data_IF_427451109704
#
_entry.id   IF_427451109704
#
_cell.length_a   1.000
_cell.length_b   1.000
_cell.length_c   1.000
_cell.angle_alpha   90.00
_cell.angle_beta   90.00
_cell.angle_gamma   90.00
#
_symmetry.space_group_name_H-M   'P 1'
#
loop_
_entity.id
_entity.type
_entity.pdbx_description
1 polymer ?
#
# COMPACT_ATOMS: atom_id res chain seq x y z
N UNK A 1 -38.47 54.31 5.61
CA UNK A 1 -38.01 55.39 6.28
C UNK A 1 -36.47 54.16 5.98
N UNK A 2 -35.42 54.61 5.50
CA UNK A 2 -35.01 56.07 5.15
C UNK A 2 -34.13 55.47 4.47
N UNK A 3 -32.96 55.79 3.04
CA UNK A 3 -33.26 56.75 2.15
C UNK A 3 -31.90 56.94 1.21
N UNK A 4 -32.13 57.49 0.21
CA UNK A 4 -31.26 57.59 -1.30
C UNK A 4 -30.13 57.21 -1.92
N UNK A 5 -30.41 56.92 -2.70
CA UNK A 5 -30.52 57.54 -4.83
C UNK A 5 -28.67 57.68 -4.51
N UNK A 6 -28.61 58.33 -6.21
CA UNK A 6 -28.82 57.26 -7.24
C UNK A 6 -28.06 57.84 -8.77
N UNK A 7 -28.43 57.12 -9.94
CA UNK A 7 -27.67 57.79 -11.39
C UNK A 7 -26.07 57.65 -11.90
N UNK A 8 -25.81 57.14 -12.63
CA UNK A 8 -26.32 57.53 -13.83
C UNK A 8 -25.43 57.47 -15.12
N UNK A 9 -25.21 56.41 -16.23
CA UNK A 9 -25.38 56.77 -17.59
C UNK A 9 -25.55 55.26 -18.36
N UNK A 10 -26.99 55.03 -19.39
CA UNK A 10 -26.85 55.87 -20.81
C UNK A 10 -26.04 55.26 -21.36
N UNK A 11 -25.88 54.34 -22.27
CA UNK A 11 -27.11 54.54 -23.53
C UNK A 11 -27.49 53.24 -24.54
N UNK A 12 -28.45 52.93 -24.81
CA UNK A 12 -28.78 53.13 -26.23
C UNK A 12 -28.44 52.66 -27.33
N UNK A 13 -28.54 52.17 -28.53
CA UNK A 13 -29.49 51.36 -29.05
C UNK A 13 -28.29 50.41 -30.23
N UNK A 14 -29.36 48.91 -30.31
CA UNK A 14 -30.24 48.79 -31.36
C UNK A 14 -30.70 47.16 -31.25
N UNK A 15 -31.90 47.48 -32.24
CA UNK A 15 -32.25 45.72 -32.38
C UNK A 15 -31.68 45.73 -33.87
N UNK A 16 -30.75 44.44 -33.85
CA UNK A 16 -30.85 43.38 -35.39
C UNK A 16 -32.14 42.96 -35.29
N UNK A 17 -32.79 43.41 -36.15
CA UNK A 17 -33.79 42.41 -36.71
C UNK A 17 -33.20 41.60 -37.43
N UNK A 18 -33.54 40.25 -36.76
CA UNK A 18 -33.26 38.42 -37.45
C UNK A 18 -34.26 38.74 -38.83
N UNK A 19 -34.10 39.00 -39.93
CA UNK A 19 -34.23 38.38 -40.91
C UNK A 19 -34.34 37.15 -41.14
N UNK A 20 -35.45 36.02 -40.82
CA UNK A 20 -34.70 34.92 -41.59
C UNK A 20 -34.64 34.88 -43.34
N UNK A 21 -33.49 34.02 -43.30
CA UNK A 21 -32.81 33.85 -44.69
C UNK A 21 -33.18 32.18 -45.04
N UNK A 22 -34.15 32.38 -45.78
CA UNK A 22 -34.54 31.35 -46.81
C UNK A 22 -33.89 31.30 -47.93
N UNK A 23 -32.59 30.66 -47.30
CA UNK A 23 -31.72 29.99 -48.49
C UNK A 23 -31.81 28.72 -48.37
N UNK A 24 -32.99 27.65 -49.40
CA UNK A 24 -32.66 26.36 -49.81
C UNK A 24 -31.21 26.03 -49.89
N UNK A 25 -30.64 25.67 -48.45
CA UNK A 25 -29.58 24.64 -48.97
C UNK A 25 -30.15 23.47 -49.41
N UNK A 26 -30.14 23.12 -50.29
CA UNK A 26 -30.05 21.88 -50.50
C UNK A 26 -29.45 20.98 -50.16
N UNK A 27 -29.77 20.02 -49.41
CA UNK A 27 -29.23 18.76 -48.97
C UNK A 27 -28.35 18.09 -50.07
N UNK A 28 -27.12 18.70 -50.54
CA UNK A 28 -26.53 18.38 -51.43
C UNK A 28 -25.52 16.84 -50.59
N UNK A 29 -26.51 15.59 -50.60
CA UNK A 29 -25.94 14.52 -49.92
C UNK A 29 -25.23 13.86 -51.45
N UNK A 30 -23.49 14.57 -51.26
CA UNK A 30 -22.82 13.87 -52.12
C UNK A 30 -22.36 13.23 -50.60
N UNK A 31 -23.03 11.84 -50.65
CA UNK A 31 -22.48 10.68 -50.11
C UNK A 31 -20.66 10.63 -51.18
N UNK A 32 -19.73 11.62 -51.12
CA UNK A 32 -18.13 10.96 -51.08
C UNK A 32 -18.46 9.72 -50.25
N UNK A 33 -18.87 8.69 -50.85
CA UNK A 33 -17.87 7.48 -50.50
C UNK A 33 -16.51 7.51 -51.29
N UNK A 34 -15.29 8.42 -50.07
CA UNK A 34 -13.82 8.20 -50.65
C UNK A 34 -13.55 7.60 -50.18
N UNK A 35 -13.16 6.58 -51.41
CA UNK A 35 -12.39 4.80 -51.43
C UNK A 35 -10.90 5.39 -51.58
N UNK A 36 -10.80 6.59 -51.61
CA UNK A 36 -9.22 7.11 -51.63
C UNK A 36 -9.09 7.70 -49.75
N UNK A 37 -9.16 6.92 -49.38
CA UNK A 37 -8.43 6.15 -47.78
C UNK A 37 -7.31 5.88 -48.16
N UNK A 38 -6.41 6.48 -47.86
CA UNK A 38 -5.34 5.74 -48.30
C UNK A 38 -5.35 4.82 -47.03
N UNK A 39 -4.94 3.33 -47.67
CA UNK A 39 -4.75 2.11 -47.10
C UNK A 39 -3.53 2.44 -46.28
N UNK A 40 -3.73 2.59 -45.05
CA UNK A 40 -2.44 3.33 -43.89
C UNK A 40 -1.57 2.01 -44.03
N UNK A 41 0.04 1.92 -44.62
CA UNK A 41 0.46 0.97 -44.71
C UNK A 41 0.93 1.04 -43.48
N UNK A 42 1.66 -0.06 -42.63
CA UNK A 42 2.65 0.19 -41.52
C UNK A 42 3.59 1.22 -41.14
N UNK A 43 3.87 1.29 -42.64
CA UNK A 43 4.84 2.46 -42.67
C UNK A 43 4.31 3.80 -42.84
N UNK A 44 3.55 4.09 -42.85
CA UNK A 44 2.69 5.25 -42.16
C UNK A 44 2.71 5.72 -40.91
N UNK A 45 3.08 4.72 -39.88
CA UNK A 45 2.47 4.57 -38.71
C UNK A 45 3.63 4.95 -37.64
N UNK A 46 4.89 4.72 -38.60
CA UNK A 46 6.53 4.42 -38.34
C UNK A 46 6.75 5.76 -38.72
N UNK A 47 6.49 6.65 -39.36
CA UNK A 47 6.84 7.68 -40.41
C UNK A 47 6.54 8.87 -38.94
N UNK A 48 4.77 8.62 -38.06
CA UNK A 48 4.67 9.09 -36.72
C UNK A 48 5.74 8.88 -35.24
N UNK A 49 6.55 8.09 -35.47
CA UNK A 49 7.42 8.28 -34.24
C UNK A 49 8.38 9.22 -34.68
N UNK A 50 9.46 9.60 -33.29
CA UNK A 50 10.05 10.59 -33.34
C UNK A 50 11.37 10.13 -34.11
N UNK A 51 11.89 10.95 -35.06
CA UNK A 51 12.87 10.21 -35.56
C UNK A 51 14.49 10.22 -35.47
N UNK A 52 14.15 11.31 -34.26
CA UNK A 52 15.70 11.24 -33.38
C UNK A 52 15.64 10.31 -31.97
N UNK A 53 15.61 9.34 -31.91
CA UNK A 53 15.27 8.32 -30.83
C UNK A 53 16.57 8.17 -30.02
N UNK A 54 16.73 8.42 -28.79
CA UNK A 54 17.89 8.42 -27.89
C UNK A 54 17.97 7.04 -27.70
N UNK A 55 17.38 6.14 -27.46
CA UNK A 55 17.08 4.77 -27.42
C UNK A 55 17.40 4.00 -28.00
N UNK A 56 17.95 4.12 -29.64
CA UNK A 56 18.43 3.50 -30.58
C UNK A 56 20.14 3.85 -30.67
N UNK A 57 20.76 4.65 -29.91
CA UNK A 57 22.00 5.36 -30.40
C UNK A 57 22.25 4.44 -29.54
N UNK A 58 23.95 4.02 -30.31
CA UNK A 58 25.21 3.16 -29.01
C UNK A 58 26.13 4.41 -28.94
N UNK A 59 26.32 3.93 -27.59
CA UNK A 59 27.34 5.24 -26.85
C UNK A 59 28.85 4.59 -27.48
N UNK A 60 29.54 5.26 -28.14
CA UNK A 60 31.30 4.83 -28.49
C UNK A 60 31.74 4.32 -27.53
N UNK A 61 32.26 3.34 -27.33
CA UNK A 61 33.63 2.74 -26.50
C UNK A 61 34.55 4.03 -26.40
N UNK A 62 35.12 4.32 -26.93
CA UNK A 62 36.16 5.25 -26.80
C UNK A 62 35.43 6.89 -26.28
N UNK A 63 34.38 7.16 -25.86
CA UNK A 63 33.85 8.33 -25.23
C UNK A 63 33.83 7.28 -23.85
N UNK A 64 33.41 6.55 -23.66
CA UNK A 64 33.42 6.10 -21.78
C UNK A 64 34.57 5.71 -21.83
N UNK A 65 36.01 5.67 -22.57
CA UNK A 65 37.48 5.71 -21.93
C UNK A 65 37.92 6.46 -21.43
N UNK A 66 37.54 8.14 -22.32
CA UNK A 66 37.80 9.40 -21.98
C UNK A 66 36.98 9.97 -21.19
N UNK A 67 35.73 9.42 -20.38
CA UNK A 67 34.62 10.35 -20.01
C UNK A 67 34.90 9.96 -18.30
N UNK A 68 36.04 11.20 -17.61
CA UNK A 68 36.46 11.16 -16.56
C UNK A 68 36.02 12.34 -15.91
N UNK A 69 34.80 12.31 -14.54
CA UNK A 69 34.02 13.23 -14.16
C UNK A 69 34.91 13.87 -13.16
N UNK A 70 35.65 13.09 -12.10
CA UNK A 70 36.98 13.43 -11.20
C UNK A 70 37.86 14.30 -11.91
N UNK A 71 38.83 14.18 -13.16
CA UNK A 71 39.67 14.91 -13.29
C UNK A 71 38.59 16.11 -13.86
N UNK A 72 37.94 15.97 -14.71
CA UNK A 72 37.03 17.21 -15.44
C UNK A 72 36.51 18.41 -13.85
N UNK A 73 36.10 17.71 -13.01
CA UNK A 73 35.87 18.81 -12.12
C UNK A 73 37.31 19.12 -10.80
N UNK A 74 38.14 18.42 -11.09
CA UNK A 74 39.84 19.10 -10.06
C UNK A 74 40.20 19.68 -11.47
N UNK A 75 40.47 20.01 -12.90
CA UNK A 75 41.08 20.67 -13.85
C UNK A 75 39.93 22.18 -13.56
N UNK A 76 38.76 22.07 -12.87
CA UNK A 76 38.26 23.20 -13.13
C UNK A 76 38.64 24.29 -11.80
N UNK A 77 39.22 25.46 -12.46
CA UNK A 77 39.56 26.84 -11.08
C UNK A 77 38.06 27.09 -10.85
N UNK A 78 36.92 27.18 -11.49
CA UNK A 78 35.62 28.21 -10.75
C UNK A 78 34.77 26.91 -10.90
N UNK A 79 33.68 27.49 -10.23
CA UNK A 79 32.47 26.12 -9.73
C UNK A 79 31.72 27.12 -11.04
N UNK A 80 31.09 25.81 -11.86
CA UNK A 80 29.87 25.99 -13.14
C UNK A 80 28.73 27.26 -12.28
N UNK A 81 28.28 27.59 -13.31
CA UNK A 81 27.26 29.22 -12.98
C UNK A 81 26.17 27.79 -12.58
N UNK A 82 24.81 28.06 -11.95
CA UNK A 82 23.73 26.97 -11.36
C UNK A 82 23.17 27.58 -12.79
N UNK A 83 22.07 26.54 -12.74
CA UNK A 83 20.84 26.37 -14.06
C UNK A 83 19.68 27.27 -13.32
N UNK A 84 19.65 27.47 -14.93
CA UNK A 84 18.49 28.55 -14.51
C UNK A 84 17.03 28.20 -13.81
N UNK A 85 16.90 26.34 -13.95
CA UNK A 85 15.22 25.99 -13.38
C UNK A 85 15.83 25.83 -12.24
N UNK A 86 14.98 26.37 -10.90
CA UNK A 86 15.01 26.13 -9.58
C UNK A 86 14.18 25.87 -8.94
N UNK A 87 13.30 25.01 -9.69
CA UNK A 87 12.40 24.11 -8.53
C UNK A 87 13.01 23.36 -7.71
N UNK A 88 12.14 23.36 -6.52
CA UNK A 88 12.44 22.90 -5.22
C UNK A 88 11.20 22.34 -5.04
N UNK A 89 10.60 21.05 -4.29
CA UNK A 89 9.63 20.51 -3.65
C UNK A 89 8.84 21.32 -2.56
N UNK A 90 7.38 21.54 -2.69
CA UNK A 90 7.23 22.75 -1.62
C UNK A 90 7.06 21.63 -0.29
N UNK A 91 6.80 22.58 1.02
CA UNK A 91 7.24 21.87 2.16
C UNK A 91 5.90 21.20 2.29
N UNK A 92 4.63 22.02 2.06
CA UNK A 92 3.24 21.38 2.48
C UNK A 92 3.12 21.22 0.78
N UNK A 93 1.18 20.58 0.48
CA UNK A 93 0.70 20.51 -0.18
C UNK A 93 -0.33 21.91 0.30
N UNK A 94 -0.52 22.12 -1.00
CA UNK A 94 -1.68 23.55 -0.55
C UNK A 94 -2.86 22.78 -1.43
N UNK A 95 -3.18 21.65 -1.86
CA UNK A 95 -4.11 21.49 -2.97
C UNK A 95 -4.07 21.74 -4.16
N UNK A 96 -5.08 21.07 -5.31
CA UNK A 96 -4.40 20.78 -6.82
C UNK A 96 -4.27 21.73 -7.58
N UNK A 97 -5.32 23.04 -7.40
CA UNK A 97 -5.03 24.16 -8.08
C UNK A 97 -3.61 25.10 -7.54
N UNK A 98 -3.09 24.92 -6.21
CA UNK A 98 -1.90 25.29 -5.98
C UNK A 98 -0.91 26.09 -7.60
N UNK A 99 -0.44 26.51 -7.72
CA UNK A 99 1.16 26.64 -8.90
C UNK A 99 1.85 25.92 -8.02
N UNK A 100 2.57 25.74 -7.21
CA UNK A 100 3.59 25.19 -6.52
C UNK A 100 3.43 23.26 -6.32
N UNK A 101 2.85 22.72 -7.25
CA UNK A 101 2.56 21.52 -6.40
C UNK A 101 4.17 20.46 -6.42
N UNK A 102 4.09 19.84 -5.55
CA UNK A 102 4.88 18.85 -5.01
C UNK A 102 4.80 17.62 -6.59
N UNK A 103 6.32 16.85 -6.41
CA UNK A 103 6.69 16.19 -7.54
C UNK A 103 6.16 14.49 -6.81
N UNK A 104 5.62 13.74 -7.63
CA UNK A 104 5.38 12.40 -7.47
C UNK A 104 6.59 11.62 -6.46
N UNK A 105 6.10 11.00 -4.71
CA UNK A 105 7.08 10.11 -4.14
C UNK A 105 8.10 9.47 -5.18
N UNK A 106 8.08 8.50 -6.08
CA UNK A 106 9.04 8.25 -7.19
C UNK A 106 9.97 9.15 -7.79
N UNK A 107 9.64 10.47 -7.72
CA UNK A 107 10.45 11.57 -8.36
C UNK A 107 11.69 11.83 -7.30
N UNK A 108 13.05 11.60 -7.41
CA UNK A 108 14.52 12.13 -6.77
C UNK A 108 14.76 12.74 -6.24
N UNK A 109 13.32 14.27 -7.03
CA UNK A 109 13.76 15.33 -6.42
C UNK A 109 12.52 15.58 -5.24
N UNK A 110 11.89 14.85 -5.00
CA UNK A 110 10.74 14.89 -3.86
C UNK A 110 11.17 14.69 -2.38
N UNK A 111 10.66 15.52 -1.38
CA UNK A 111 10.78 14.87 -0.02
C UNK A 111 10.38 13.96 0.53
N UNK A 112 9.30 13.00 -0.39
CA UNK A 112 8.88 11.38 0.11
C UNK A 112 9.76 10.50 -0.50
N UNK A 113 10.87 11.13 -1.18
CA UNK A 113 12.31 9.98 -2.20
C UNK A 113 12.25 8.79 -1.05
N UNK A 114 12.26 7.48 -1.45
CA UNK A 114 12.57 6.39 -0.89
C UNK A 114 13.16 6.11 -1.83
N UNK A 115 14.74 5.85 -1.97
CA UNK A 115 15.57 4.50 -2.92
C UNK A 115 14.44 3.23 -2.84
N UNK A 116 14.84 2.99 -4.47
CA UNK A 116 14.10 1.49 -4.92
C UNK A 116 14.77 0.27 -3.80
N UNK A 117 14.06 -1.00 -4.62
CA UNK A 117 15.07 -1.89 -3.82
C UNK A 117 16.58 -2.11 -4.11
N UNK A 118 17.29 -2.50 -2.74
CA UNK A 118 18.21 -2.47 -3.18
C UNK A 118 18.86 -4.00 -2.95
N UNK A 119 18.08 -4.94 -3.21
CA UNK A 119 18.13 -6.68 -3.06
C UNK A 119 17.20 -6.88 -3.51
N UNK A 120 16.91 -8.34 -3.98
CA UNK A 120 16.05 -9.10 -4.67
C UNK A 120 15.88 -10.19 -3.26
N UNK A 121 14.91 -10.15 -2.23
CA UNK A 121 14.31 -11.07 -1.34
C UNK A 121 14.16 -12.65 -1.51
N UNK A 122 15.33 -13.70 -1.16
CA UNK A 122 14.96 -14.78 -1.30
C UNK A 122 13.11 -15.26 -1.53
N UNK A 123 12.89 -15.08 -0.12
CA UNK A 123 11.14 -15.28 0.17
C UNK A 123 10.36 -15.04 -0.75
N UNK A 124 10.81 -14.04 -1.30
CA UNK A 124 9.72 -13.50 -2.76
C UNK A 124 9.98 -14.22 -3.75
N UNK A 125 10.78 -14.07 -4.63
CA UNK A 125 11.65 -15.43 -5.25
C UNK A 125 11.20 -16.44 -5.05
N UNK A 126 10.93 -17.26 -3.93
CA UNK A 126 10.81 -18.82 -3.81
C UNK A 126 9.18 -18.43 -3.81
N UNK A 127 8.35 -17.72 -3.44
CA UNK A 127 6.94 -17.22 -3.38
C UNK A 127 6.76 -17.03 -4.71
N UNK A 128 7.10 -16.52 -6.01
CA UNK A 128 6.50 -16.47 -6.97
C UNK A 128 7.25 -17.75 -8.04
N UNK A 129 8.32 -18.01 -7.56
CA UNK A 129 8.64 -19.65 -8.66
C UNK A 129 8.59 -20.87 -8.63
N UNK A 130 7.57 -21.25 -6.86
CA UNK A 130 7.30 -22.30 -6.27
C UNK A 130 6.15 -21.96 -5.88
N UNK A 131 5.86 -21.29 -4.83
CA UNK A 131 4.97 -21.43 -3.40
C UNK A 131 3.36 -20.92 -4.71
N UNK A 132 3.44 -19.64 -5.18
CA UNK A 132 2.83 -18.97 -5.93
C UNK A 132 2.00 -20.37 -6.79
N UNK A 133 2.92 -20.96 -7.77
CA UNK A 133 2.01 -22.08 -9.19
C UNK A 133 1.24 -23.26 -7.90
N UNK A 134 1.78 -23.31 -7.13
CA UNK A 134 1.70 -24.71 -6.11
C UNK A 134 0.13 -24.38 -5.74
N UNK A 135 0.15 -23.43 -5.00
CA UNK A 135 -1.17 -22.58 -4.37
C UNK A 135 -2.55 -22.69 -5.41
N UNK A 136 -1.99 -22.48 -6.86
CA UNK A 136 -2.83 -21.85 -7.83
C UNK A 136 -3.64 -23.11 -8.02
N UNK A 137 -2.58 -24.80 -7.96
CA UNK A 137 -2.88 -25.63 -8.69
C UNK A 137 -3.49 -26.27 -7.57
N UNK A 138 -3.30 -26.62 -6.42
CA UNK A 138 -3.77 -27.13 -5.41
C UNK A 138 -5.32 -26.16 -5.63
N UNK A 139 -5.55 -24.98 -5.16
CA UNK A 139 -6.77 -24.88 -5.04
C UNK A 139 -7.38 -24.80 -6.15
N UNK A 140 -7.44 -25.03 -7.36
CA UNK A 140 -8.04 -25.06 -8.58
C UNK A 140 -9.06 -25.43 -8.94
N UNK A 141 -10.45 -25.30 -8.73
CA UNK A 141 -11.70 -25.90 -9.17
C UNK A 141 -12.05 -25.27 -10.53
N UNK A 142 -12.41 -26.65 -11.08
CA UNK A 142 -12.83 -26.28 -12.72
C UNK A 142 -14.32 -25.58 -13.03
N UNK A 143 -14.44 -24.67 -13.97
CA UNK A 143 -15.22 -23.99 -14.20
C UNK A 143 -15.75 -24.52 -15.70
N UNK A 144 -16.61 -25.17 -15.86
CA UNK A 144 -16.88 -25.68 -17.40
C UNK A 144 -16.78 -24.41 -18.44
N UNK A 145 -16.72 -24.48 -19.74
CA UNK A 145 -16.77 -23.30 -20.52
C UNK A 145 -18.28 -23.00 -20.75
N UNK A 146 -18.80 -21.61 -20.65
CA UNK A 146 -20.24 -21.24 -20.81
C UNK A 146 -20.75 -21.18 -19.12
N UNK A 147 -19.55 -21.53 -17.91
CA UNK A 147 -20.64 -21.48 -16.78
C UNK A 147 -20.58 -19.74 -16.30
N UNK A 148 -21.82 -19.30 -15.94
CA UNK A 148 -22.07 -18.40 -15.45
C UNK A 148 -22.68 -18.39 -13.97
N UNK A 149 -21.47 -18.07 -13.53
CA UNK A 149 -21.60 -17.58 -11.68
C UNK A 149 -23.38 -16.63 -11.28
N UNK A 150 -24.20 -17.53 -10.66
CA UNK A 150 -24.62 -16.89 -9.54
C UNK A 150 -24.36 -15.06 -9.52
N UNK A 151 -25.73 -14.42 -9.81
CA UNK A 151 -25.62 -12.98 -9.51
C UNK A 151 -25.56 -12.80 -8.25
N UNK A 152 -24.60 -12.07 -7.31
CA UNK A 152 -24.34 -12.15 -6.01
C UNK A 152 -25.81 -11.05 -5.50
N UNK A 153 -26.89 -11.44 -4.29
CA UNK A 153 -27.17 -10.58 -3.69
C UNK A 153 -27.31 -9.58 -2.92
N UNK A 154 -27.88 -8.48 -3.04
CA UNK A 154 -27.50 -7.21 -1.68
C UNK A 154 -27.30 -8.20 -0.55
N UNK A 155 -25.95 -7.70 0.23
CA UNK A 155 -25.82 -8.52 1.50
C UNK A 155 -26.76 -7.47 2.75
N UNK A 156 -26.48 -6.22 2.57
CA UNK A 156 -28.11 -5.66 3.20
C UNK A 156 -29.03 -5.97 2.62
N UNK A 157 -30.03 -6.48 3.88
CA UNK A 157 -31.37 -6.73 2.94
C UNK A 157 -32.39 -5.79 2.65
N UNK A 158 -33.09 -5.91 1.74
CA UNK A 158 -33.95 -4.71 1.76
C UNK A 158 -35.57 -5.41 2.54
N UNK A 159 -36.22 -4.26 2.45
CA UNK A 159 -37.57 -4.73 3.36
C UNK A 159 -38.65 -5.28 2.12
N UNK A 160 -39.29 -6.02 2.23
CA UNK A 160 -40.38 -5.80 1.01
C UNK A 160 -41.29 -5.38 1.26
N UNK A 161 -41.70 -5.71 -0.04
CA UNK A 161 -43.10 -4.61 -0.58
C UNK A 161 -44.40 -5.11 0.01
N UNK A 162 -44.61 -5.89 1.51
CA UNK A 162 -45.68 -6.34 1.64
C UNK A 162 -46.09 -5.33 2.75
N UNK A 163 -45.51 -3.87 2.44
CA UNK A 163 -46.17 -2.85 3.72
C UNK A 163 -45.92 -1.58 3.29
N UNK A 164 -46.66 -0.89 3.41
CA UNK A 164 -46.24 0.59 2.35
C UNK A 164 -45.30 1.17 3.81
N UNK A 165 -45.52 0.81 4.59
CA UNK A 165 -44.30 1.47 5.75
C UNK A 165 -42.42 0.70 5.64
N UNK A 166 -42.15 -0.05 4.14
CA UNK A 166 -41.28 -0.18 4.02
C UNK A 166 -40.98 0.29 2.66
N UNK A 167 -41.03 0.71 2.17
CA UNK A 167 -40.75 1.52 0.74
C UNK A 167 -39.69 2.69 1.28
N UNK A 168 -39.49 3.46 2.25
CA UNK A 168 -38.69 4.44 2.85
C UNK A 168 -38.18 3.85 4.16
N UNK A 169 -37.89 2.47 4.01
CA UNK A 169 -37.15 2.38 5.45
C UNK A 169 -36.18 1.78 4.94
N UNK A 170 -34.98 2.06 6.44
CA UNK A 170 -33.76 1.74 6.00
C UNK A 170 -32.94 0.12 5.74
N UNK A 171 -32.22 0.15 5.08
CA UNK A 171 -31.50 -1.18 4.78
C UNK A 171 -32.04 -2.13 6.38
N UNK A 172 -31.69 -3.42 6.09
CA UNK A 172 -31.44 -4.42 7.17
C UNK A 172 -29.98 -4.70 7.91
N UNK A 173 -29.58 -4.52 8.87
CA UNK A 173 -28.39 -4.90 9.06
C UNK A 173 -27.94 -6.33 8.76
N UNK A 174 -26.88 -6.28 8.87
CA UNK A 174 -25.95 -7.79 8.58
C UNK A 174 -26.51 -9.36 9.36
N UNK A 175 -27.04 -10.13 8.32
CA UNK A 175 -27.18 -11.45 9.30
C UNK A 175 -26.02 -12.28 9.37
N UNK A 176 -26.79 -12.79 10.60
CA UNK A 176 -25.43 -13.69 11.80
C UNK A 176 -24.43 -12.21 12.49
N UNK A 177 -24.19 -10.99 12.39
CA UNK A 177 -23.28 -10.29 12.80
C UNK A 177 -23.34 -8.78 13.23
N UNK A 178 -22.52 -8.25 13.40
CA UNK A 178 -22.40 -6.72 13.17
C UNK A 178 -22.48 -6.16 12.14
N UNK A 179 -21.48 -6.98 11.91
CA UNK A 179 -20.17 -6.59 10.73
C UNK A 179 -20.66 -6.98 9.76
N UNK A 180 -20.26 -6.62 8.02
CA UNK A 180 -20.25 -7.15 6.83
C UNK A 180 -18.61 -7.70 6.64
N UNK A 181 -18.81 -9.37 6.73
CA UNK A 181 -17.32 -9.74 6.70
C UNK A 181 -17.22 -10.04 5.26
N UNK A 182 -15.95 -10.07 5.06
CA UNK A 182 -15.34 -10.56 3.67
C UNK A 182 -15.85 -11.94 2.95
N UNK A 183 -16.39 -12.02 1.75
CA UNK A 183 -16.57 -13.05 1.11
C UNK A 183 -15.17 -13.75 0.47
N UNK A 184 -15.08 -14.91 0.79
CA UNK A 184 -14.39 -15.97 0.11
C UNK A 184 -14.18 -16.11 -1.37
N UNK A 185 -13.27 -15.83 -2.53
CA UNK A 185 -13.14 -15.38 -3.50
C UNK A 185 -12.43 -17.00 -4.04
N UNK A 186 -12.95 -17.94 -5.10
CA UNK A 186 -11.85 -18.81 -5.13
C UNK A 186 -10.80 -18.46 -5.81
N UNK A 187 -9.56 -18.81 -5.67
CA UNK A 187 -8.31 -18.37 -5.76
C UNK A 187 -8.06 -18.96 -7.24
N UNK A 188 -7.79 -18.31 -8.16
CA UNK A 188 -7.29 -17.67 -9.79
C UNK A 188 -5.69 -17.32 -10.01
N UNK A 189 -5.57 -17.64 -10.99
CA UNK A 189 -4.24 -16.93 -11.68
C UNK A 189 -4.14 -15.54 -11.44
N UNK A 190 -5.09 -15.03 -11.16
CA UNK A 190 -5.26 -13.27 -10.84
C UNK A 190 -5.59 -12.67 -9.35
N UNK A 191 -5.84 -13.89 -8.43
CA UNK A 191 -6.07 -13.63 -6.83
C UNK A 191 -5.23 -14.58 -6.06
N UNK A 192 -4.07 -14.66 -5.84
CA UNK A 192 -2.83 -16.05 -5.51
C UNK A 192 -3.08 -15.18 -4.51
N UNK A 193 -3.20 -15.56 -3.09
CA UNK A 193 -2.74 -15.22 -1.54
C UNK A 193 -1.75 -14.96 -1.80
N UNK A 194 -0.81 -13.41 -1.58
CA UNK A 194 0.31 -12.87 -1.08
C UNK A 194 0.64 -12.48 0.39
N UNK A 195 1.47 -12.30 1.16
CA UNK A 195 2.03 -11.37 1.69
C UNK A 195 1.90 -9.69 1.77
N UNK A 196 1.07 -8.85 2.62
CA UNK A 196 0.56 -7.72 1.66
C UNK A 196 1.76 -6.54 2.90
N UNK A 197 2.05 -7.02 4.13
CA UNK A 197 2.57 -5.91 5.02
C UNK A 197 2.41 -7.00 6.40
N UNK A 198 3.49 -6.42 7.40
CA UNK A 198 3.70 -7.19 8.61
C UNK A 198 3.82 -6.24 9.34
N UNK A 199 3.55 -6.39 11.11
CA UNK A 199 2.91 -5.08 11.51
C UNK A 199 3.44 -6.06 13.05
N UNK A 200 4.79 -5.52 13.69
CA UNK A 200 5.18 -5.61 14.54
C UNK A 200 4.46 -4.70 15.63
N UNK A 201 3.69 -5.34 17.14
CA UNK A 201 3.57 -4.40 17.64
C UNK A 201 3.55 -4.90 19.28
N UNK A 202 4.25 -4.05 19.84
CA UNK A 202 4.95 -4.45 21.45
C UNK A 202 4.25 -3.25 22.31
N UNK A 203 3.34 -4.17 23.38
CA UNK A 203 2.93 -3.17 24.23
C UNK A 203 3.84 -3.64 25.79
N UNK A 204 3.86 -2.68 26.21
CA UNK A 204 5.26 -2.29 27.39
C UNK A 204 4.61 -1.83 28.42
N UNK A 205 3.64 -3.46 29.30
CA UNK A 205 2.97 -2.74 30.41
C UNK A 205 3.73 -2.21 31.42
N UNK A 206 5.23 -2.36 31.98
CA UNK A 206 5.77 -1.50 32.62
C UNK A 206 6.11 0.01 32.26
N UNK A 207 6.12 0.23 31.76
CA UNK A 207 5.86 1.80 30.75
C UNK A 207 4.46 2.69 31.78
N UNK A 208 3.36 1.78 31.78
CA UNK A 208 2.17 2.82 32.40
C UNK A 208 2.66 2.43 34.16
N UNK A 209 3.03 1.06 34.10
CA UNK A 209 3.15 1.04 35.61
C UNK A 209 3.92 1.93 36.09
N UNK A 210 4.80 1.95 35.89
CA UNK A 210 6.46 2.50 36.39
C UNK A 210 6.19 4.33 36.51
N UNK A 211 5.23 4.41 35.53
CA UNK A 211 5.42 5.74 34.53
C UNK A 211 6.93 6.67 33.91
N UNK A 212 8.17 5.14 33.75
CA UNK A 212 9.04 5.11 33.46
C UNK A 212 9.54 4.97 31.45
N UNK A 213 9.57 6.35 30.83
CA UNK A 213 9.87 6.11 29.44
C UNK A 213 11.02 5.25 28.60
N UNK A 214 11.89 5.28 29.82
CA UNK A 214 13.16 4.50 29.25
C UNK A 214 12.84 2.95 28.87
N UNK A 215 11.20 2.09 29.34
CA UNK A 215 10.77 0.92 28.71
C UNK A 215 10.47 1.31 27.14
N UNK A 216 9.74 1.98 26.92
CA UNK A 216 9.11 2.31 25.77
C UNK A 216 10.60 2.58 24.96
N UNK A 217 11.62 3.57 24.98
CA UNK A 217 12.78 3.63 24.66
C UNK A 217 13.95 2.59 23.98
N UNK A 218 13.99 1.41 25.07
CA UNK A 218 14.43 0.13 25.15
C UNK A 218 13.34 -0.77 23.56
N UNK A 219 12.14 -0.42 23.96
CA UNK A 219 10.93 -1.16 22.92
C UNK A 219 11.13 -0.80 21.59
N UNK A 220 11.23 0.37 21.60
CA UNK A 220 11.61 1.09 20.49
C UNK A 220 12.78 1.10 19.72
N UNK A 221 13.72 0.51 20.22
CA UNK A 221 15.00 1.00 19.59
C UNK A 221 15.24 -1.25 19.29
N UNK A 222 14.87 -1.92 20.21
CA UNK A 222 14.71 -3.04 19.97
C UNK A 222 13.42 -3.43 18.67
N UNK A 223 12.62 -2.75 18.57
CA UNK A 223 11.89 -3.09 17.45
C UNK A 223 12.23 -2.32 16.28
N UNK A 224 12.82 -1.36 16.10
CA UNK A 224 13.41 -0.87 14.90
C UNK A 224 14.50 -1.38 14.61
N UNK A 225 15.72 -1.73 15.55
CA UNK A 225 16.70 -3.35 15.28
C UNK A 225 16.60 -3.85 14.33
N UNK A 226 15.36 -4.82 15.04
CA UNK A 226 14.50 -6.52 13.90
C UNK A 226 13.93 -5.51 12.93
N UNK A 227 13.27 -4.58 12.64
CA UNK A 227 12.65 -4.21 11.37
C UNK A 227 13.18 -2.98 10.64
N UNK A 228 14.02 -2.87 10.94
CA UNK A 228 14.63 -1.76 9.95
C UNK A 228 13.68 -0.85 9.68
N UNK A 229 12.49 0.06 10.37
CA UNK A 229 11.71 0.77 10.13
C UNK A 229 11.34 1.55 11.26
N UNK A 230 11.37 3.41 11.10
CA UNK A 230 11.45 3.73 12.26
C UNK A 230 9.76 3.74 13.03
N UNK A 231 9.66 3.24 14.36
CA UNK A 231 9.02 2.62 14.54
C UNK A 231 7.94 4.01 15.62
N UNK A 232 6.68 3.78 15.35
CA UNK A 232 5.56 4.57 15.86
C UNK A 232 4.90 4.17 17.66
N UNK A 233 5.14 5.45 17.89
CA UNK A 233 4.57 5.02 19.54
C UNK A 233 3.23 5.78 20.04
N UNK A 234 2.23 4.69 20.34
CA UNK A 234 1.19 4.80 20.61
C UNK A 234 0.57 4.86 22.55
N UNK A 235 0.00 5.90 22.32
CA UNK A 235 -0.96 6.34 23.44
C UNK A 235 -1.98 5.67 23.91
N UNK A 236 -2.02 5.03 24.88
CA UNK A 236 -3.48 4.42 25.38
C UNK A 236 -4.57 4.99 25.00
N UNK A 237 -5.68 4.25 24.89
CA UNK A 237 -6.93 4.56 24.16
C UNK A 237 -8.17 4.33 25.61
N UNK A 238 -7.56 3.44 26.46
CA UNK A 238 -8.69 3.23 27.36
C UNK A 238 -8.02 3.89 28.78
N UNK A 239 -9.03 4.10 29.64
CA UNK A 239 -8.84 4.46 30.83
C UNK A 239 -8.93 3.25 32.12
N UNK A 240 -8.30 2.57 32.69
CA UNK A 240 -8.26 1.76 33.21
C UNK A 240 -7.66 1.76 34.73
N UNK A 241 -8.38 2.09 35.81
CA UNK A 241 -7.72 2.06 37.16
C UNK A 241 -6.45 1.24 37.59
N UNK A 242 -7.65 -0.15 37.98
CA UNK A 242 -6.23 -1.40 38.40
C UNK A 242 -5.22 -1.37 37.84
N UNK A 243 -5.00 -1.07 36.20
CA UNK A 243 -4.01 -1.46 35.43
C UNK A 243 -2.85 -0.03 35.91
N UNK A 244 -3.29 1.32 36.28
CA UNK A 244 -2.43 1.96 36.18
C UNK A 244 -2.54 2.81 34.91
N UNK A 245 -3.61 2.86 34.03
CA UNK A 245 -3.59 3.40 32.35
C UNK A 245 -4.68 4.53 32.60
N UNK A 246 -4.11 5.77 32.53
CA UNK A 246 -4.83 6.85 31.96
C UNK A 246 -5.22 7.22 30.26
N UNK A 247 -6.21 6.86 29.70
CA UNK A 247 -6.39 7.68 28.47
C UNK A 247 -5.15 8.59 27.96
N UNK A 248 -5.03 8.63 27.63
CA UNK A 248 -4.00 9.61 26.09
C UNK A 248 -3.25 10.06 26.92
N UNK A 249 -2.82 10.27 28.17
CA UNK A 249 -1.60 10.25 28.93
C UNK A 249 -0.16 9.68 28.40
N UNK A 250 -0.69 8.75 28.65
CA UNK A 250 0.65 7.63 28.54
C UNK A 250 1.14 7.29 27.46
N UNK A 251 2.25 7.07 26.62
CA UNK A 251 2.63 5.98 25.72
C UNK A 251 2.68 4.73 26.04
N UNK A 252 2.44 3.64 25.58
CA UNK A 252 2.19 1.89 26.17
C UNK A 252 2.64 1.06 25.22
N UNK A 253 2.49 1.71 23.70
CA UNK A 253 3.16 0.50 22.84
C UNK A 253 3.96 1.25 21.70
N UNK A 254 4.46 0.58 21.03
CA UNK A 254 5.52 0.78 19.90
C UNK A 254 5.14 -0.21 18.69
N UNK A 255 4.58 0.65 17.66
CA UNK A 255 4.13 -0.52 16.06
C UNK A 255 5.60 -0.14 15.04
N UNK A 256 5.43 -1.39 14.59
CA UNK A 256 6.39 -0.81 12.85
C UNK A 256 5.56 -2.02 12.12
N UNK A 257 5.30 -0.90 11.13
CA UNK A 257 5.21 -1.50 9.46
C UNK A 257 5.66 -1.32 8.85
N UNK A 258 5.65 -3.32 8.05
CA UNK A 258 6.91 -3.13 7.45
C UNK A 258 6.21 -3.83 6.01
N UNK A 259 6.69 -3.37 4.79
CA UNK A 259 6.40 -3.39 3.34
C UNK A 259 7.30 -3.44 2.51
N UNK A 260 7.24 -4.24 1.36
CA UNK A 260 8.16 -4.47 0.05
C UNK A 260 8.99 -5.48 1.22
N UNK A 261 10.71 -4.99 0.32
CA UNK A 261 11.81 -5.97 0.85
C UNK A 261 11.96 -5.96 2.21
N UNK A 262 11.66 -5.34 3.18
CA UNK A 262 11.87 -5.36 4.98
C UNK A 262 11.09 -6.38 4.92
N UNK A 263 10.02 -6.21 4.56
CA UNK A 263 8.50 -7.36 5.02
C UNK A 263 9.49 -8.74 4.68
N UNK A 264 9.73 -9.43 3.53
CA UNK A 264 10.41 -10.40 3.10
C UNK A 264 11.71 -11.13 3.98
N UNK A 265 12.39 -10.13 4.29
CA UNK A 265 13.63 -9.70 4.85
C UNK A 265 13.32 -10.41 6.55
N UNK A 266 12.45 -9.44 7.05
CA UNK A 266 11.87 -10.28 8.51
C UNK A 266 11.30 -11.61 8.79
N UNK A 267 10.19 -11.50 7.50
CA UNK A 267 9.75 -13.06 7.19
C UNK A 267 10.76 -14.09 7.42
N UNK A 268 11.91 -13.82 6.34
CA UNK A 268 13.20 -14.89 5.94
C UNK A 268 13.94 -15.03 7.31
N UNK A 269 14.32 -14.18 7.91
CA UNK A 269 14.73 -14.23 9.26
C UNK A 269 14.14 -14.87 10.35
N UNK A 270 12.65 -15.01 10.63
CA UNK A 270 11.78 -15.08 11.47
C UNK A 270 11.67 -16.58 11.28
N UNK A 271 11.67 -17.37 9.84
CA UNK A 271 11.17 -18.73 9.81
C UNK A 271 12.87 -19.35 9.84
N UNK A 272 13.57 -18.47 8.83
CA UNK A 272 14.69 -19.36 8.87
C UNK A 272 15.47 -19.42 10.28
N UNK A 273 15.70 -18.42 10.92
CA UNK A 273 16.51 -18.35 12.40
C UNK A 273 16.25 -18.24 13.54
N UNK A 274 14.63 -17.51 13.71
CA UNK A 274 14.18 -17.16 15.11
C UNK A 274 13.35 -18.42 15.80
N UNK A 275 12.12 -19.06 14.85
CA UNK A 275 11.28 -19.28 15.10
C UNK A 275 12.00 -21.24 15.33
N UNK A 276 12.69 -21.58 15.08
CA UNK A 276 13.29 -22.82 14.88
C UNK A 276 14.72 -23.18 16.48
N UNK A 277 14.98 -21.53 16.75
CA UNK A 277 15.53 -21.66 17.87
C UNK A 277 14.82 -20.92 19.11
N UNK A 278 13.48 -21.59 19.28
CA UNK A 278 12.74 -21.13 20.32
C UNK A 278 12.56 -22.45 20.73
N UNK A 279 12.86 -22.99 22.37
CA UNK A 279 12.30 -23.89 23.03
C UNK A 279 11.15 -24.28 22.99
N UNK A 280 10.90 -25.92 22.72
CA UNK A 280 9.29 -26.22 22.90
C UNK A 280 8.41 -25.53 22.17
N UNK A 281 8.82 -25.07 20.88
CA UNK A 281 7.63 -24.28 20.41
C UNK A 281 7.03 -25.43 19.11
N UNK A 282 5.87 -25.16 19.45
CA UNK A 282 4.82 -26.33 18.68
C UNK A 282 4.30 -25.36 17.23
N UNK A 283 4.82 -24.09 17.26
CA UNK A 283 4.32 -23.52 15.99
C UNK A 283 3.32 -22.58 16.64
N UNK A 284 2.37 -21.67 15.24
CA UNK A 284 1.45 -20.61 15.30
C UNK A 284 0.20 -21.31 15.73
N UNK A 285 -0.74 -20.80 16.40
CA UNK A 285 -2.26 -21.88 16.85
C UNK A 285 -3.02 -21.65 15.98
N UNK A 286 -3.32 -22.86 15.24
CA UNK A 286 -4.70 -23.16 14.02
C UNK A 286 -5.67 -22.33 14.34
N UNK A 287 -6.06 -21.91 15.89
CA UNK A 287 -6.88 -21.35 15.65
C UNK A 287 -6.59 -19.67 15.36
N UNK A 288 -5.60 -19.16 15.38
CA UNK A 288 -5.54 -17.97 15.35
C UNK A 288 -5.91 -16.92 13.84
N UNK A 289 -6.40 -16.45 13.74
CA UNK A 289 -6.87 -15.42 12.66
C UNK A 289 -8.07 -14.66 12.52
N UNK A 290 -8.37 -13.90 11.83
CA UNK A 290 -9.20 -12.78 12.28
C UNK A 290 -10.37 -12.94 11.24
N UNK A 291 -10.56 -13.93 10.78
CA UNK A 291 -11.68 -14.36 9.77
C UNK A 291 -11.49 -13.60 8.06
N UNK A 292 -10.63 -12.90 8.27
CA UNK A 292 -10.58 -12.12 6.96
C UNK A 292 -8.87 -12.06 6.21
N UNK A 293 -8.04 -12.98 6.76
CA UNK A 293 -7.00 -13.63 5.81
C UNK A 293 -5.89 -13.21 6.84
N UNK A 294 -5.75 -12.23 7.96
CA UNK A 294 -4.67 -11.74 8.67
C UNK A 294 -4.50 -12.85 10.01
N UNK A 295 -2.90 -13.12 10.04
CA UNK A 295 -2.78 -14.27 11.10
C UNK A 295 -1.61 -13.29 11.87
N UNK A 296 -2.09 -13.61 13.34
CA UNK A 296 -1.13 -12.95 14.65
C UNK A 296 -0.62 -13.95 15.35
N UNK A 297 0.19 -13.67 15.91
CA UNK A 297 0.96 -14.22 16.79
C UNK A 297 1.85 -13.84 17.71
N UNK A 298 2.41 -14.41 19.30
CA UNK A 298 3.11 -13.61 20.18
C UNK A 298 4.54 -14.30 20.34
N UNK A 299 5.39 -13.52 19.89
CA UNK A 299 6.71 -13.83 20.87
C UNK A 299 6.83 -13.08 22.45
N UNK A 300 7.42 -13.95 22.97
CA UNK A 300 7.47 -13.96 24.34
C UNK A 300 9.45 -13.05 24.65
N UNK A 301 9.30 -12.04 25.69
CA UNK A 301 10.89 -10.90 26.06
C UNK A 301 11.59 -12.49 25.19
N UNK A 302 12.03 -13.32 25.59
CA UNK A 302 13.04 -14.39 25.54
C UNK A 302 12.95 -14.71 24.04
N UNK A 303 11.89 -14.96 23.32
CA UNK A 303 12.18 -15.38 22.05
C UNK A 303 12.35 -13.97 20.58
N UNK A 304 12.44 -12.95 21.49
CA UNK A 304 12.74 -11.29 20.72
C UNK A 304 13.91 -11.42 20.83
N UNK A 305 14.87 -11.90 22.00
CA UNK A 305 16.14 -11.70 22.03
C UNK A 305 17.09 -12.81 21.09
N UNK A 306 16.31 -13.77 20.92
CA UNK A 306 17.10 -13.80 19.46
C UNK A 306 17.07 -14.03 18.04
N UNK A 307 16.75 -12.59 18.36
CA UNK A 307 16.67 -11.89 16.54
C UNK A 307 18.54 -11.72 16.68
N UNK A 308 18.91 -11.89 15.32
CA UNK A 308 20.36 -11.79 15.47
C UNK A 308 21.19 -10.34 15.79
N UNK A 309 20.24 -9.33 15.35
CA UNK A 309 20.34 -7.96 15.22
C UNK A 309 20.62 -7.51 16.75
N UNK A 310 19.40 -7.93 17.73
CA UNK A 310 19.72 -8.40 18.84
C UNK A 310 20.53 -9.08 19.95
N UNK A 311 20.76 -10.02 19.23
CA UNK A 311 21.55 -10.92 19.99
C UNK A 311 23.05 -10.63 20.26
N UNK A 312 23.62 -9.78 18.87
CA UNK A 312 24.94 -8.80 19.00
C UNK A 312 25.02 -7.57 20.13
N UNK A 313 23.99 -7.19 20.18
CA UNK A 313 24.03 -6.10 20.96
C UNK A 313 22.92 -6.40 22.16
N UNK A 314 23.24 -8.23 22.80
CA UNK A 314 22.73 -7.90 24.19
C UNK A 314 22.73 -7.31 25.22
N UNK A 315 23.89 -7.54 25.29
CA UNK A 315 24.42 -6.90 26.54
C UNK A 315 24.65 -5.06 27.24
N UNK A 316 24.14 -4.30 25.76
CA UNK A 316 23.69 -2.98 25.83
C UNK A 316 22.53 -2.62 25.83
N UNK A 317 21.39 -3.69 26.05
CA UNK A 317 20.11 -3.48 26.57
C UNK A 317 19.94 -3.68 28.07
N UNK A 318 19.27 -3.28 29.05
CA UNK A 318 19.10 -2.84 30.30
C UNK A 318 18.20 -4.49 30.56
N UNK A 319 18.81 -5.21 31.59
CA UNK A 319 18.14 -6.69 32.12
C UNK A 319 16.79 -6.18 32.16
N UNK A 320 16.55 -7.17 31.90
CA UNK A 320 15.03 -7.72 31.56
C UNK A 320 13.66 -6.56 31.12
N UNK A 321 14.40 -5.56 30.47
CA UNK A 321 13.86 -4.54 29.65
C UNK A 321 13.59 -4.80 28.04
N UNK A 322 13.87 -5.59 26.98
CA UNK A 322 13.85 -5.77 26.19
C UNK A 322 12.08 -6.48 26.34
N UNK A 323 11.06 -6.19 25.50
CA UNK A 323 9.64 -6.59 25.75
C UNK A 323 9.49 -7.61 24.63
N UNK A 324 8.28 -8.39 24.75
CA UNK A 324 7.72 -9.25 23.64
C UNK A 324 7.22 -8.26 22.64
N UNK A 325 6.97 -9.46 21.88
CA UNK A 325 6.09 -8.46 20.46
C UNK A 325 4.86 -9.54 19.93
N UNK A 326 3.82 -8.54 19.27
CA UNK A 326 2.94 -9.65 18.48
C UNK A 326 3.25 -8.95 17.43
N UNK A 327 3.15 -9.84 16.12
CA UNK A 327 2.95 -10.05 14.44
C UNK A 327 2.07 -10.09 14.32
N UNK A 328 1.35 -9.81 13.65
CA UNK A 328 0.77 -9.91 12.64
C UNK A 328 1.14 -9.52 11.30
N UNK A 329 0.80 -10.99 10.69
CA UNK A 329 0.82 -11.07 8.89
C UNK A 329 -0.40 -11.00 8.18
N UNK A 330 -0.02 -9.83 7.77
CA UNK A 330 -1.34 -9.03 6.99
C UNK A 330 -1.46 -10.13 5.49
N UNK A 331 -2.17 -10.40 4.81
CA UNK A 331 -2.11 -11.09 3.45
C UNK A 331 -3.68 -10.88 3.26
N UNK A 332 -3.29 -10.57 1.50
CA UNK A 332 -4.79 -10.40 0.31
C UNK A 332 -5.63 -11.57 0.72
N UNK A 333 -5.34 -12.92 1.21
CA UNK A 333 -6.01 -14.08 1.38
C UNK A 333 -7.58 -13.31 1.99
N UNK A 334 -8.77 -13.50 1.89
CA UNK A 334 -10.01 -13.21 2.19
C UNK A 334 -10.49 -14.23 3.41
N UNK A 335 -9.90 -15.57 3.68
CA UNK A 335 -10.43 -16.00 4.90
C UNK A 335 -9.21 -16.85 5.44
N UNK A 336 -8.63 -16.88 6.28
CA UNK A 336 -7.86 -17.71 7.39
C UNK A 336 -7.17 -18.71 6.55
N UNK A 337 -7.91 -19.76 6.79
CA UNK A 337 -7.69 -20.82 5.70
C UNK A 337 -6.75 -20.64 4.74
N UNK A 338 -7.24 -20.10 3.95
CA UNK A 338 -6.14 -19.63 2.62
C UNK A 338 -4.59 -18.84 3.20
N UNK A 339 -4.88 -18.23 4.23
CA UNK A 339 -3.81 -17.54 4.81
C UNK A 339 -3.20 -18.53 4.94
N UNK A 340 -3.66 -18.73 6.05
CA UNK A 340 -2.84 -20.40 7.10
C UNK A 340 -1.98 -21.28 5.59
N UNK A 341 -3.01 -21.61 4.41
CA UNK A 341 -2.08 -22.63 3.38
C UNK A 341 -1.02 -21.91 2.88
N UNK A 342 -0.79 -20.27 2.33
CA UNK A 342 -0.05 -19.46 1.90
C UNK A 342 1.40 -19.48 3.21
N UNK A 343 1.04 -19.25 4.49
CA UNK A 343 2.09 -19.33 5.36
C UNK A 343 2.73 -20.63 6.07
N UNK A 344 2.23 -21.54 5.93
CA UNK A 344 2.14 -22.91 5.81
C UNK A 344 3.41 -22.95 4.27
N UNK A 345 3.01 -22.75 3.27
CA UNK A 345 3.81 -22.82 1.86
C UNK A 345 5.52 -21.94 2.64
N UNK A 346 5.06 -21.14 2.82
CA UNK A 346 6.26 -20.25 3.25
C UNK A 346 7.32 -20.37 4.67
N UNK A 347 6.72 -21.62 4.88
CA UNK A 347 7.66 -22.23 6.12
C UNK A 347 7.29 -21.97 7.97
N UNK A 348 6.09 -21.15 7.56
CA UNK A 348 5.56 -21.52 9.09
C UNK A 348 4.91 -22.63 9.82
N UNK A 349 4.84 -22.80 10.97
CA UNK A 349 3.88 -24.50 11.01
C UNK A 349 2.63 -23.95 11.70
N UNK A 350 1.90 -24.50 11.97
CA UNK A 350 0.89 -24.24 12.71
C UNK A 350 0.19 -25.95 13.78
N UNK A 351 -0.06 -25.51 14.43
CA UNK A 351 -0.51 -26.70 15.56
C UNK A 351 -2.15 -26.43 16.13
N UNK A 352 -2.02 -27.60 16.66
CA UNK A 352 -4.08 -27.92 17.09
C UNK A 352 -4.96 -27.96 16.42
N UNK A 353 -6.30 -27.52 16.37
CA UNK A 353 -7.15 -27.50 15.65
C UNK A 353 -7.26 -26.46 14.97
N UNK A 354 -7.72 -26.87 13.00
CA UNK A 354 -7.59 -25.67 11.91
C UNK A 354 -8.96 -25.15 12.27
N UNK A 355 -9.60 -24.08 12.29
CA UNK A 355 -10.85 -23.34 12.52
C UNK A 355 -10.76 -22.56 11.58
N UNK A 356 -12.29 -23.12 10.19
CA UNK A 356 -12.56 -22.76 9.14
C UNK A 356 -12.34 -21.14 8.92
#
# INVERSE_FOLDING_TARGET
>A
MAAREPSRYLTRAFPRASVPSIRPQGFLSRRNVSDEAPVRRLSDHLTELESASSLSTAVPDSAAASFDPLARAAARKNQLPRGRYQFRSPKYNRGPLHPHQPPPPSHPSSRLFVPGPFSAPRAEQTFDSTVSPDIMTLCYVHTPPGFKPPPKSARLREWDDSSPYHKNRVLRGPRGGDVLRLLRKPIKFNNIPEIERITIHSYVKNAAAERNSSWLHVAGIAVQAISNVRVETFKSKSNVAPWGIASGRDSVAVKAELYGENMYHFLGKLVDVVLPRIKDWEGVKGSSGDSSGNITFGLIPENVALFPELEVNYDMYPPKMIPGCHITLHTTARTDKDARLLLSAMGIPFYGKIVN
#
